data_IF_761437929647
#
_entry.id   IF_761437929647
#
_cell.length_a   1.000
_cell.length_b   1.000
_cell.length_c   1.000
_cell.angle_alpha   90.00
_cell.angle_beta   90.00
_cell.angle_gamma   90.00
#
_symmetry.space_group_name_H-M   'P 1'
#
loop_
_entity.id
_entity.type
_entity.pdbx_description
1 polymer ?
#
# COMPACT_ATOMS: atom_id res chain seq x y z
N UNK A 1 19.82 -0.44 -1.75
CA UNK A 1 19.51 0.65 -1.22
C UNK A 1 18.11 0.98 -2.07
N UNK A 2 17.47 0.88 -0.90
CA UNK A 2 15.56 0.81 -1.31
C UNK A 2 15.01 2.24 0.46
N UNK A 3 16.51 2.34 1.14
CA UNK A 3 15.65 3.08 2.38
C UNK A 3 14.97 4.57 1.75
N UNK A 4 15.36 5.23 0.66
CA UNK A 4 14.63 6.51 0.53
C UNK A 4 13.29 6.14 -0.10
N UNK A 5 12.93 5.13 -0.57
CA UNK A 5 11.51 4.27 -1.23
C UNK A 5 10.46 4.66 0.17
N UNK A 6 10.94 3.86 1.08
CA UNK A 6 10.80 3.47 2.29
C UNK A 6 10.36 5.18 2.86
N UNK A 7 11.53 6.08 3.32
CA UNK A 7 11.35 7.58 3.58
C UNK A 7 10.29 7.93 2.48
N UNK A 8 10.02 8.07 1.38
CA UNK A 8 8.71 8.35 1.02
C UNK A 8 7.69 7.78 1.08
N UNK A 9 7.37 6.77 1.46
CA UNK A 9 6.60 5.82 2.08
C UNK A 9 5.75 6.34 3.77
N UNK A 10 6.85 6.38 4.50
CA UNK A 10 6.72 6.92 6.06
C UNK A 10 6.21 8.49 5.93
N UNK A 11 6.80 9.14 5.01
CA UNK A 11 6.09 10.90 4.81
C UNK A 11 4.57 11.10 4.08
N UNK A 12 4.15 10.33 2.89
CA UNK A 12 2.89 9.91 2.69
C UNK A 12 2.50 9.30 3.71
N UNK A 13 2.67 8.38 4.52
CA UNK A 13 1.31 8.15 5.46
C UNK A 13 0.94 8.78 6.67
N UNK A 14 2.65 9.42 6.94
CA UNK A 14 2.27 10.74 8.15
C UNK A 14 2.21 10.26 9.55
N UNK A 15 1.61 10.82 10.34
CA UNK A 15 1.14 10.52 11.97
C UNK A 15 2.37 9.72 12.89
N UNK A 16 3.60 10.06 12.34
CA UNK A 16 4.78 9.60 13.48
C UNK A 16 6.02 9.04 12.15
N UNK A 17 5.20 7.99 10.92
CA UNK A 17 5.71 7.30 10.51
C UNK A 17 7.42 8.03 9.08
N UNK A 18 6.79 9.54 9.55
CA UNK A 18 8.10 10.39 8.60
C UNK A 18 9.74 10.30 9.66
N UNK A 19 9.54 9.85 10.48
CA UNK A 19 11.14 9.27 11.10
C UNK A 19 10.85 7.70 11.50
N UNK A 20 10.36 7.20 10.82
CA UNK A 20 10.23 5.90 11.18
C UNK A 20 11.31 5.13 9.95
N UNK A 21 11.84 4.17 10.45
CA UNK A 21 13.03 3.30 9.60
C UNK A 21 12.67 2.41 8.96
N UNK A 22 12.66 2.47 8.21
CA UNK A 22 12.33 1.35 6.82
C UNK A 22 11.99 -0.11 7.45
N UNK A 23 12.29 -0.78 8.26
CA UNK A 23 11.92 -2.08 9.09
C UNK A 23 10.76 -2.42 9.34
N UNK A 24 10.29 -1.20 10.68
CA UNK A 24 9.40 -0.82 10.81
C UNK A 24 7.91 -0.40 9.89
N UNK A 25 8.44 0.66 8.78
CA UNK A 25 7.12 0.52 7.73
C UNK A 25 7.33 -1.27 7.41
N UNK A 26 8.04 -1.62 7.07
CA UNK A 26 7.91 -3.08 6.09
C UNK A 26 6.79 -3.97 7.09
N UNK A 27 7.04 -4.21 8.47
CA UNK A 27 6.62 -4.81 9.03
C UNK A 27 5.27 -4.52 9.13
N UNK A 28 4.59 -3.08 9.37
CA UNK A 28 3.33 -2.65 9.82
C UNK A 28 2.45 -2.49 8.46
N UNK A 29 2.95 -2.21 7.43
CA UNK A 29 2.63 -2.02 6.06
C UNK A 29 2.68 -2.88 4.88
N UNK A 30 4.03 -3.45 4.78
CA UNK A 30 4.21 -4.22 3.54
C UNK A 30 4.23 -5.62 3.79
N UNK A 31 4.57 -6.46 4.97
CA UNK A 31 4.58 -7.42 5.48
C UNK A 31 3.47 -8.08 6.03
N UNK A 32 2.30 -7.67 4.71
CA UNK A 32 0.80 -8.05 5.16
C UNK A 32 0.62 -9.58 4.19
N UNK A 33 -0.60 -10.18 4.67
CA UNK A 33 -1.24 -11.26 3.68
C UNK A 33 -2.52 -10.14 2.98
N UNK A 34 -2.73 -10.55 1.68
CA UNK A 34 -3.94 -10.01 0.84
C UNK A 34 -4.18 -11.14 0.14
N UNK A 35 -5.44 -11.33 0.14
CA UNK A 35 -6.21 -12.06 -1.31
C UNK A 35 -5.91 -11.34 -2.56
N UNK A 36 -5.52 -11.21 -3.71
CA UNK A 36 -5.22 -11.03 -4.65
C UNK A 36 -6.54 -11.57 -5.80
N UNK A 37 -7.54 -10.55 -6.45
CA UNK A 37 -8.47 -10.48 -7.57
C UNK A 37 -8.14 -10.39 -8.56
N UNK A 38 -7.68 -10.96 -9.69
CA UNK A 38 -7.41 -10.49 -11.19
C UNK A 38 -8.43 -10.31 -12.20
N UNK A 39 -9.15 -9.50 -12.20
CA UNK A 39 -10.23 -9.25 -13.07
C UNK A 39 -9.62 -8.40 -14.12
N UNK A 40 -10.69 -8.89 -15.25
CA UNK A 40 -10.35 -7.77 -16.73
C UNK A 40 -10.09 -6.80 -17.37
N UNK A 41 -9.92 -5.98 -16.07
CA UNK A 41 -10.15 -4.16 -16.87
C UNK A 41 -8.58 -3.87 -15.07
N UNK A 42 -8.85 -4.45 -14.06
CA UNK A 42 -8.30 -4.28 -12.98
C UNK A 42 -7.58 -5.23 -11.83
N UNK A 43 -6.91 -5.03 -11.08
CA UNK A 43 -6.18 -5.82 -9.52
C UNK A 43 -6.34 -5.34 -8.59
N UNK A 44 -7.38 -6.56 -8.00
CA UNK A 44 -7.78 -5.56 -6.24
C UNK A 44 -6.87 -6.35 -5.30
N UNK A 45 -6.51 -5.60 -5.00
CA UNK A 45 -5.60 -6.48 -3.28
C UNK A 45 -6.23 -5.93 -2.40
N UNK A 46 -6.91 -7.25 -1.58
CA UNK A 46 -7.90 -6.90 -0.36
C UNK A 46 -6.87 -7.37 0.65
N UNK A 47 -6.45 -6.58 1.35
CA UNK A 47 -6.22 -6.60 3.00
C UNK A 47 -6.79 -6.98 3.87
N UNK A 48 -6.96 -7.85 5.08
CA UNK A 48 -6.92 -8.45 6.03
C UNK A 48 -7.14 -6.87 6.80
N UNK A 49 -8.21 -6.98 7.61
CA UNK A 49 -8.23 -6.13 8.55
C UNK A 49 -7.12 -5.66 9.83
N UNK A 50 -6.03 -4.67 10.23
CA UNK A 50 -5.11 -4.76 11.07
C UNK A 50 -5.13 -3.39 11.27
N UNK A 51 -4.91 -2.83 12.70
CA UNK A 51 -4.91 -2.02 13.03
C UNK A 51 -4.42 -0.98 13.32
N UNK A 52 -3.09 -1.03 11.51
CA UNK A 52 -2.46 -0.33 11.01
C UNK A 52 -2.94 0.53 9.61
N UNK A 53 -4.11 -0.42 8.96
CA UNK A 53 -4.76 -0.33 8.06
C UNK A 53 -5.06 1.22 7.92
N UNK A 54 -6.04 1.81 9.02
CA UNK A 54 -6.62 3.44 9.05
C UNK A 54 -5.68 4.23 8.79
N UNK A 55 -4.59 3.75 8.90
CA UNK A 55 -3.34 5.40 8.58
C UNK A 55 -3.46 5.71 7.14
N UNK A 56 -3.02 3.67 6.29
CA UNK A 56 -3.07 3.79 4.98
C UNK A 56 -4.17 4.41 4.20
N UNK A 57 -5.42 4.08 4.58
CA UNK A 57 -6.84 5.15 4.86
C UNK A 57 -6.78 6.87 4.30
N UNK A 58 -6.46 6.93 5.61
CA UNK A 58 -6.32 8.12 5.80
C UNK A 58 -5.49 8.92 4.72
N UNK A 59 -3.98 8.11 4.48
CA UNK A 59 -3.13 8.80 3.55
C UNK A 59 -3.56 8.49 1.83
N UNK A 60 -5.03 8.19 2.20
CA UNK A 60 -5.66 8.04 0.72
C UNK A 60 -5.09 6.55 -0.08
N UNK A 61 -4.26 5.86 0.43
CA UNK A 61 -4.04 4.61 -0.55
C UNK A 61 -5.33 3.63 -1.02
N UNK A 62 -6.42 4.10 -0.42
CA UNK A 62 -7.64 3.28 -1.21
C UNK A 62 -8.16 3.77 -2.25
N UNK A 63 -7.70 5.02 -2.60
CA UNK A 63 -8.56 5.92 -3.74
C UNK A 63 -7.34 5.43 -5.06
N UNK A 64 -6.43 5.54 -4.46
CA UNK A 64 -4.78 5.12 -5.97
C UNK A 64 -5.46 4.03 -6.50
N UNK A 65 -5.15 4.65 -7.95
CA UNK A 65 -5.55 3.93 -9.15
C UNK A 65 -4.39 4.14 -10.23
N UNK A 66 -3.56 3.04 -9.37
CA UNK A 66 -2.17 2.74 -10.32
C UNK A 66 -2.49 1.93 -11.33
N UNK A 67 -2.04 2.45 -12.81
CA UNK A 67 -1.85 1.65 -14.33
C UNK A 67 -0.64 0.83 -14.21
N UNK A 68 -1.02 -0.48 -14.34
CA UNK A 68 0.32 -1.48 -14.22
C UNK A 68 0.42 -1.22 -15.49
N UNK A 69 1.38 -0.94 -15.91
CA UNK A 69 1.88 -0.85 -17.80
C UNK A 69 2.52 -2.16 -18.63
N UNK A 70 3.26 -2.66 -17.92
CA UNK A 70 3.53 -4.27 -18.31
C UNK A 70 2.55 -5.24 -18.26
N UNK A 71 0.96 -5.19 -17.33
CA UNK A 71 -0.01 -6.26 -17.34
C UNK A 71 -1.01 -5.46 -17.96
N UNK A 72 -1.31 -5.12 -19.59
CA UNK A 72 -2.08 -4.96 -20.06
C UNK A 72 -2.88 -3.31 -20.23
N UNK A 73 -2.17 -2.78 -18.85
CA UNK A 73 -2.22 -1.56 -18.35
C UNK A 73 -3.91 -1.80 -17.89
N UNK A 74 -3.93 -2.93 -16.78
CA UNK A 74 -4.69 -3.15 -15.66
C UNK A 74 -4.96 -2.60 -14.18
N UNK A 75 -5.95 -1.85 -13.92
CA UNK A 75 -5.17 -1.00 -13.04
C UNK A 75 -5.77 -1.53 -11.34
N UNK A 76 -4.58 -1.25 -11.08
CA UNK A 76 -4.12 -1.48 -9.43
C UNK A 76 -5.22 -0.60 -8.31
N UNK A 77 -6.14 -1.36 -7.72
CA UNK A 77 -7.13 -0.98 -6.36
C UNK A 77 -6.18 -1.53 -4.81
N UNK A 78 -6.37 -0.80 -3.90
CA UNK A 78 -6.02 -1.11 -2.38
C UNK A 78 -7.42 -1.50 -1.64
N UNK A 79 -7.52 -2.16 -1.08
CA UNK A 79 -8.94 -2.85 -0.39
C UNK A 79 -8.28 -2.80 1.14
N UNK A 80 -8.75 -2.23 1.86
CA UNK A 80 -8.46 -2.17 3.68
C UNK A 80 -9.67 -2.76 4.14
N UNK A 81 -9.45 -3.75 4.63
CA UNK A 81 -10.77 -4.16 5.01
C UNK A 81 -11.06 -3.48 6.88
#
# INVERSE_FOLDING_TARGET
MASSLYRLLGTEIGQGYQTAISRHLFRDFIEATAQVHILEKEIVVQFQKRAHNPLLLAAGFDKKNVPIPWLGKKRLQLLFG
#
